data_IF_948620488506
#
_entry.id   IF_948620488506
#
_cell.length_a   1.000
_cell.length_b   1.000
_cell.length_c   1.000
_cell.angle_alpha   90.00
_cell.angle_beta   90.00
_cell.angle_gamma   90.00
#
_symmetry.space_group_name_H-M   'P 1'
#
loop_
_entity.id
_entity.type
_entity.pdbx_description
1 polymer ?
#
# COMPACT_ATOMS: atom_id res chain seq x y z
N UNK A 1 17.66 -7.45 -2.51
CA UNK A 1 16.64 -7.46 -1.87
C UNK A 1 15.31 -7.74 -2.14
N UNK A 2 14.76 -8.69 -1.94
CA UNK A 2 13.76 -9.47 -2.38
C UNK A 2 12.53 -8.34 -1.50
N UNK A 3 11.35 -7.33 -2.30
CA UNK A 3 10.66 -6.77 -1.45
C UNK A 3 9.61 -8.10 -1.18
N UNK A 4 9.05 -8.09 0.19
CA UNK A 4 8.15 -8.86 0.70
C UNK A 4 6.64 -8.13 0.55
N UNK A 5 5.65 -8.95 -0.28
CA UNK A 5 4.64 -7.80 -1.20
C UNK A 5 3.52 -8.45 -0.12
N UNK A 6 2.54 -7.85 0.20
CA UNK A 6 1.89 -8.26 1.08
C UNK A 6 0.79 -8.41 0.22
N UNK A 7 0.23 -9.46 0.17
CA UNK A 7 -0.22 -10.84 -0.40
C UNK A 7 -2.05 -10.23 0.21
N UNK A 8 -3.55 -9.85 -0.59
CA UNK A 8 -4.38 -9.96 0.06
C UNK A 8 -4.92 -11.34 0.79
N UNK A 9 -4.50 -12.57 -0.13
CA UNK A 9 -5.22 -14.17 -0.10
C UNK A 9 -4.40 -14.54 1.30
N UNK A 10 -4.90 -14.49 2.71
CA UNK A 10 -5.03 -15.48 3.79
C UNK A 10 -5.57 -16.62 3.73
N UNK A 11 -4.67 -17.93 4.13
CA UNK A 11 -5.69 -19.44 4.69
C UNK A 11 -5.81 -19.27 5.58
N UNK A 12 -6.70 -19.32 6.55
CA UNK A 12 -6.84 -19.05 7.51
C UNK A 12 -7.41 -20.55 8.76
N UNK A 13 -7.12 -21.43 7.89
CA UNK A 13 -8.27 -22.63 8.63
C UNK A 13 -7.25 -23.42 9.69
N UNK A 14 -6.12 -22.67 10.03
CA UNK A 14 -4.89 -23.30 11.22
C UNK A 14 -4.64 -22.34 12.27
N UNK A 15 -4.79 -20.83 11.68
CA UNK A 15 -5.11 -19.72 13.06
C UNK A 15 -5.94 -19.52 14.04
N UNK A 16 -5.12 -19.51 15.44
CA UNK A 16 -6.34 -19.14 15.94
C UNK A 16 -7.27 -17.99 15.88
N UNK A 17 -8.73 -17.71 16.69
CA UNK A 17 -8.93 -16.72 16.41
C UNK A 17 -8.71 -15.40 16.46
N UNK A 18 -7.73 -15.66 17.38
CA UNK A 18 -7.21 -13.67 18.05
C UNK A 18 -6.15 -13.48 17.08
N UNK A 19 -4.99 -14.87 16.26
CA UNK A 19 -4.05 -14.46 15.29
C UNK A 19 -5.11 -13.83 14.11
N UNK A 20 -6.09 -14.90 13.46
CA UNK A 20 -6.96 -14.42 12.42
C UNK A 20 -7.56 -12.95 12.55
N UNK A 21 -7.60 -12.54 13.83
CA UNK A 21 -8.10 -11.20 14.22
C UNK A 21 -7.20 -10.37 13.94
N UNK A 22 -6.00 -10.26 14.54
CA UNK A 22 -5.18 -9.81 14.49
C UNK A 22 -4.79 -9.24 12.87
N UNK A 23 -4.43 -10.04 12.24
CA UNK A 23 -4.42 -10.05 10.92
C UNK A 23 -5.01 -9.38 10.23
N UNK A 24 -6.21 -9.87 10.79
CA UNK A 24 -7.36 -8.94 9.78
C UNK A 24 -7.24 -7.39 10.13
N UNK A 25 -7.32 -6.86 11.34
CA UNK A 25 -6.98 -5.84 11.48
C UNK A 25 -5.45 -5.13 10.79
N UNK A 26 -4.42 -5.65 10.74
CA UNK A 26 -3.46 -5.44 9.77
C UNK A 26 -3.80 -5.43 8.74
N UNK A 27 -4.18 -5.82 7.85
CA UNK A 27 -4.88 -6.06 6.62
C UNK A 27 -5.80 -4.83 6.25
N UNK A 28 -6.41 -4.62 6.85
CA UNK A 28 -7.66 -3.01 7.01
C UNK A 28 -6.75 -2.08 6.89
N UNK A 29 -5.70 -1.94 7.53
CA UNK A 29 -4.88 -0.87 7.94
C UNK A 29 -4.20 -1.07 6.47
N UNK A 30 -3.71 -2.13 6.03
CA UNK A 30 -2.45 -2.12 4.77
C UNK A 30 -3.65 -1.63 3.40
N UNK A 31 -4.57 -2.02 3.38
CA UNK A 31 -5.20 -1.80 2.15
C UNK A 31 -5.77 -0.24 2.31
N UNK A 32 -6.17 0.12 3.83
CA UNK A 32 -6.48 1.89 3.70
C UNK A 32 -5.09 2.62 3.04
N UNK A 33 -4.24 2.49 3.62
CA UNK A 33 -2.77 3.09 2.89
C UNK A 33 -2.60 2.68 1.65
N UNK A 34 -2.56 1.74 0.78
CA UNK A 34 -2.83 1.55 -0.39
C UNK A 34 -3.51 2.29 -1.24
N UNK A 35 -4.85 2.49 -0.88
CA UNK A 35 -5.99 3.16 -1.58
C UNK A 35 -5.70 5.11 -1.55
N UNK A 36 -4.93 5.28 -0.47
CA UNK A 36 -4.38 6.51 -0.05
C UNK A 36 -3.00 6.37 -0.73
N UNK A 37 -2.15 5.52 -1.08
CA UNK A 37 -0.97 6.02 -1.66
C UNK A 37 -1.49 6.03 -3.47
N UNK A 38 -2.17 4.98 -3.63
CA UNK A 38 -2.33 5.31 -5.03
C UNK A 38 -3.47 6.48 -5.60
N UNK A 39 -4.03 7.09 -4.47
CA UNK A 39 -4.60 8.32 -5.23
C UNK A 39 -3.38 9.23 -5.10
N UNK A 40 -2.59 9.70 -4.24
CA UNK A 40 -1.53 10.50 -4.12
C UNK A 40 -0.51 9.93 -4.88
N UNK A 41 0.07 9.30 -5.57
CA UNK A 41 0.49 8.70 -6.75
C UNK A 41 0.13 8.96 -8.35
N UNK A 42 -1.23 8.88 -8.29
CA UNK A 42 -2.07 8.94 -9.21
C UNK A 42 -2.18 10.91 -9.62
N UNK A 43 -2.41 11.24 -8.52
CA UNK A 43 -2.24 12.99 -8.87
C UNK A 43 -1.08 13.37 -8.73
N UNK A 44 -0.10 12.74 -8.23
CA UNK A 44 1.45 13.20 -8.76
C UNK A 44 1.62 12.70 -10.50
N UNK A 45 1.46 11.74 -10.52
CA UNK A 45 1.93 11.34 -11.74
C UNK A 45 0.56 11.92 -13.40
N UNK A 46 -0.22 12.45 -13.00
CA UNK A 46 -1.21 12.88 -13.98
C UNK A 46 -1.47 14.54 -13.82
N UNK A 47 -1.28 14.85 -12.80
CA UNK A 47 -1.66 16.47 -12.66
C UNK A 47 -0.28 17.02 -11.98
N UNK A 48 0.47 16.62 -11.80
CA UNK A 48 1.87 16.89 -11.25
C UNK A 48 2.07 17.90 -9.59
N UNK A 49 1.36 17.24 -9.26
CA UNK A 49 0.60 17.81 -7.48
C UNK A 49 1.95 17.02 -6.93
N UNK A 50 2.98 18.32 -6.46
CA UNK A 50 4.04 17.78 -5.55
C UNK A 50 4.09 18.16 -3.87
N UNK A 51 4.25 17.01 -3.12
CA UNK A 51 4.14 17.86 -1.74
C UNK A 51 5.46 17.90 -1.30
N UNK A 52 5.62 18.88 -0.31
CA UNK A 52 6.75 19.09 0.54
C UNK A 52 7.46 17.65 1.14
N UNK A 53 6.59 17.05 1.52
CA UNK A 53 7.01 15.60 2.56
C UNK A 53 6.73 14.45 2.09
N UNK A 54 7.71 13.34 1.90
CA UNK A 54 7.70 12.30 1.00
C UNK A 54 6.27 11.32 1.74
N UNK A 55 5.92 10.80 0.83
CA UNK A 55 4.59 9.68 0.95
C UNK A 55 4.65 8.93 1.95
N UNK A 56 5.65 8.79 1.80
CA UNK A 56 6.11 7.45 3.19
C UNK A 56 5.82 7.96 4.51
N UNK A 57 6.85 9.19 4.53
CA UNK A 57 6.79 10.11 5.86
C UNK A 57 5.13 10.53 6.19
N UNK A 58 4.51 11.07 4.94
CA UNK A 58 2.90 11.38 4.85
C UNK A 58 2.21 9.85 5.62
N UNK A 59 2.30 8.94 4.96
CA UNK A 59 1.52 7.61 5.44
C UNK A 59 2.31 7.18 6.89
N UNK A 60 3.41 7.02 7.00
CA UNK A 60 3.98 7.03 8.66
C UNK A 60 3.13 7.52 9.38
N UNK A 61 3.39 9.23 9.11
CA UNK A 61 2.49 10.41 10.61
C UNK A 61 0.94 9.81 10.48
N UNK A 62 0.37 9.79 9.25
CA UNK A 62 -1.36 9.31 9.09
C UNK A 62 -1.61 7.82 9.24
N UNK A 63 -0.62 7.02 9.56
CA UNK A 63 -1.45 5.45 10.23
C UNK A 63 -0.70 5.57 11.58
N UNK A 64 0.45 6.11 12.23
CA UNK A 64 1.48 5.88 12.95
C UNK A 64 1.61 4.15 12.75
N UNK A 65 2.36 4.05 11.98
CA UNK A 65 2.85 2.74 11.31
C UNK A 65 4.40 2.43 11.46
N UNK A 66 5.31 1.32 11.45
CA UNK A 66 6.23 1.15 10.84
C UNK A 66 6.94 1.71 9.30
N UNK A 67 8.29 2.06 9.04
CA UNK A 67 8.67 2.48 7.39
C UNK A 67 8.19 1.50 6.52
N UNK A 68 7.98 0.55 7.03
CA UNK A 68 7.54 -1.17 6.20
C UNK A 68 6.37 -1.16 5.82
N UNK A 69 5.44 -0.53 6.62
CA UNK A 69 3.74 -0.92 5.80
C UNK A 69 3.98 -0.01 4.55
N UNK A 70 4.20 1.34 5.02
CA UNK A 70 3.98 2.21 4.01
C UNK A 70 4.99 2.48 2.79
N UNK A 71 6.31 1.90 2.80
CA UNK A 71 7.50 1.53 1.69
C UNK A 71 6.58 0.64 1.07
N UNK A 72 5.78 -0.42 1.50
CA UNK A 72 5.53 -1.60 0.76
C UNK A 72 4.13 -0.87 -0.18
N UNK A 73 3.40 -0.76 0.61
CA UNK A 73 1.99 0.12 -0.23
C UNK A 73 2.30 0.92 -1.61
N UNK A 74 3.42 1.96 -1.20
CA UNK A 74 4.21 2.50 -2.50
C UNK A 74 4.52 1.96 -3.41
N UNK A 75 5.36 0.97 -2.88
CA UNK A 75 6.12 -0.12 -4.07
C UNK A 75 4.86 -1.32 -4.92
N UNK A 76 3.59 -1.24 -4.26
CA UNK A 76 2.52 -1.89 -4.93
C UNK A 76 2.13 -1.19 -6.06
N UNK A 77 1.71 -0.24 -5.41
CA UNK A 77 1.24 1.07 -5.87
C UNK A 77 1.38 1.67 -7.59
N UNK A 78 2.81 1.57 -7.17
CA UNK A 78 3.14 1.85 -8.10
C UNK A 78 4.14 0.79 -9.80
N UNK A 79 3.67 0.04 -8.86
CA UNK A 79 4.02 -1.46 -10.01
C UNK A 79 2.51 -1.55 -10.54
N UNK A 80 1.27 -1.24 -9.78
CA UNK A 80 -0.03 -1.33 -10.58
C UNK A 80 -0.35 -0.13 -11.55
N UNK A 81 -0.44 1.25 -11.04
CA UNK A 81 -0.35 2.44 -11.72
C UNK A 81 0.71 1.97 -13.40
N UNK A 82 2.03 1.40 -13.25
CA UNK A 82 3.06 1.11 -14.01
C UNK A 82 2.01 -0.05 -15.08
N UNK A 83 1.30 -1.06 -14.62
CA UNK A 83 1.11 -1.79 -15.37
C UNK A 83 -0.48 -1.38 -16.42
N UNK A 84 -1.41 -0.65 -15.41
CA UNK A 84 -2.48 0.26 -16.35
C UNK A 84 -1.89 1.10 -16.95
N UNK A 85 -1.06 2.20 -17.22
CA UNK A 85 -0.35 3.08 -17.81
C UNK A 85 0.10 1.78 -19.20
N UNK A 86 0.78 1.22 -18.99
CA UNK A 86 0.60 0.03 -20.38
C UNK A 86 -0.50 -0.99 -20.84
N UNK A 87 -1.19 -0.80 -20.39
CA UNK A 87 -2.59 -1.98 -21.14
C UNK A 87 -3.38 -0.74 -21.93
N UNK A 88 -2.89 0.74 -20.83
CA UNK A 88 -4.29 1.54 -21.92
C UNK A 88 -3.19 2.33 -23.38
N UNK A 89 -1.92 1.96 -23.31
CA UNK A 89 -1.08 2.52 -24.69
C UNK A 89 -0.81 1.45 -25.44
N UNK A 90 -1.49 0.09 -25.34
CA UNK A 90 -2.54 -0.85 -26.20
C UNK A 90 -3.71 -1.03 -27.21
#
# INVERSE_FOLDING_TARGET
MKCLSYSNCFYYKALSEEDANCIKKDLILYNAMLHTAYKKLYLTCFYGVKDAVSLQKQLKARYGTNDYFPLSAIHEDRVLLKSKFETNQR
#
